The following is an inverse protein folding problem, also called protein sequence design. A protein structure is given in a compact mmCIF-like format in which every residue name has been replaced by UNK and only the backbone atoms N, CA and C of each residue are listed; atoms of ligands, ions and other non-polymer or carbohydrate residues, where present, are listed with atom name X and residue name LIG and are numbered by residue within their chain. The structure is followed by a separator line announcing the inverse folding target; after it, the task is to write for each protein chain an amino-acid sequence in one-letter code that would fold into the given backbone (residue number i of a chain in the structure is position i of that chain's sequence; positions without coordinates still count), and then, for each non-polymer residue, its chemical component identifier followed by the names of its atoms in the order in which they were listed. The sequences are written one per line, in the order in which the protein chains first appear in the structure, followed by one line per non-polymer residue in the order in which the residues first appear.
data_IF_563202298807
#
_entry.id   IF_563202298807
#
_cell.length_a   1.000
_cell.length_b   1.000
_cell.length_c   1.000
_cell.angle_alpha   90.00
_cell.angle_beta   90.00
_cell.angle_gamma   90.00
#
_symmetry.space_group_name_H-M   'P 1'
#
loop_
_entity.id
_entity.type
_entity.pdbx_description
1 polymer ?
#
# COMPACT_ATOMS: atom_id res chain seq x y z
N UNK A 1 6.79 20.71 -11.44
CA UNK A 1 6.29 19.95 -12.80
C UNK A 1 5.22 19.74 -13.00
N UNK A 2 4.85 18.51 -12.24
CA UNK A 2 3.67 17.62 -12.42
C UNK A 2 2.17 18.18 -12.57
N UNK A 3 1.88 19.27 -11.74
CA UNK A 3 0.74 20.54 -11.71
C UNK A 3 0.75 21.06 -13.29
N UNK A 4 2.00 21.34 -14.06
CA UNK A 4 1.94 22.01 -15.40
C UNK A 4 1.17 20.86 -16.41
N UNK A 5 1.80 19.56 -15.74
CA UNK A 5 1.45 18.52 -17.00
C UNK A 5 0.39 17.83 -16.83
N UNK A 6 -0.70 18.29 -15.70
CA UNK A 6 -1.53 18.05 -15.19
C UNK A 6 -2.59 18.82 -16.53
N UNK A 7 -1.93 19.97 -16.10
CA UNK A 7 -3.08 21.31 -16.53
C UNK A 7 -3.03 21.05 -18.13
N UNK A 8 -1.74 21.15 -18.68
CA UNK A 8 -1.56 21.03 -20.16
C UNK A 8 -1.98 19.75 -21.11
N UNK A 9 -2.14 18.97 -20.23
CA UNK A 9 -2.54 17.59 -20.41
C UNK A 9 -3.70 17.17 -21.60
N UNK A 10 -3.83 16.37 -22.15
CA UNK A 10 -4.93 15.71 -23.18
C UNK A 10 -6.35 14.96 -22.12
N UNK A 11 -5.86 15.57 -20.96
CA UNK A 11 -6.77 14.63 -19.53
C UNK A 11 -8.26 15.63 -20.09
N UNK A 12 -9.66 15.55 -19.80
CA UNK A 12 -10.90 15.88 -19.63
C UNK A 12 -10.88 17.07 -18.73
N UNK A 13 -11.65 17.84 -19.01
CA UNK A 13 -11.59 19.44 -17.91
C UNK A 13 -12.35 18.60 -16.44
N UNK A 14 -13.10 17.71 -16.54
CA UNK A 14 -13.65 17.18 -15.28
C UNK A 14 -12.78 16.33 -14.35
N UNK A 15 -11.55 15.62 -15.31
CA UNK A 15 -10.31 15.03 -14.51
C UNK A 15 -9.52 15.81 -13.75
N UNK A 16 -9.56 16.89 -14.73
CA UNK A 16 -7.86 18.22 -14.53
C UNK A 16 -9.02 18.40 -12.96
N UNK A 17 -10.16 19.23 -13.10
CA UNK A 17 -10.76 19.65 -11.55
C UNK A 17 -10.56 18.63 -10.72
N UNK A 18 -10.91 17.37 -10.60
CA UNK A 18 -10.74 16.92 -9.43
C UNK A 18 -9.12 16.25 -9.05
N UNK A 19 -8.32 16.45 -9.80
CA UNK A 19 -6.63 15.83 -9.50
C UNK A 19 -5.73 17.53 -8.92
N UNK A 20 -6.23 18.40 -10.02
CA UNK A 20 -5.09 19.59 -9.53
C UNK A 20 -5.49 19.89 -8.03
N UNK A 21 -6.74 19.57 -7.08
CA UNK A 21 -6.80 20.12 -5.79
C UNK A 21 -5.78 19.09 -5.05
N UNK A 22 -6.02 17.95 -5.45
CA UNK A 22 -5.26 16.92 -4.67
C UNK A 22 -3.77 16.79 -5.07
N UNK A 23 -3.31 17.16 -6.01
CA UNK A 23 -2.10 17.58 -6.27
C UNK A 23 -1.29 18.88 -5.79
N UNK A 24 -2.11 20.03 -5.95
CA UNK A 24 -1.56 20.84 -4.88
C UNK A 24 -1.76 20.49 -3.70
N UNK A 25 -2.33 20.01 -3.04
CA UNK A 25 -2.33 19.24 -1.74
C UNK A 25 -1.17 18.36 -1.36
N UNK A 26 -0.84 17.51 -2.11
CA UNK A 26 0.39 16.77 -1.99
C UNK A 26 1.78 17.38 -2.11
N UNK A 27 1.61 18.23 -3.01
CA UNK A 27 2.82 19.29 -3.03
C UNK A 27 3.18 20.38 -2.12
N UNK A 28 2.32 20.82 -1.46
CA UNK A 28 2.28 21.65 0.02
C UNK A 28 2.77 20.64 1.00
N UNK A 29 2.29 19.72 1.17
CA UNK A 29 2.51 18.44 2.18
C UNK A 29 3.89 17.83 2.29
N UNK A 30 4.51 17.62 0.81
CA UNK A 30 5.86 17.65 0.35
C UNK A 30 6.60 18.57 0.54
N UNK A 31 6.28 19.85 0.50
CA UNK A 31 7.40 21.21 1.33
C UNK A 31 7.11 21.05 2.29
N UNK A 32 6.07 21.25 3.23
CA UNK A 32 6.23 21.53 4.37
C UNK A 32 7.19 20.17 5.16
N UNK A 33 6.89 18.82 4.82
CA UNK A 33 8.27 18.03 4.78
C UNK A 33 9.62 18.30 4.69
N UNK A 34 9.85 18.88 3.66
CA UNK A 34 11.04 19.10 3.25
C UNK A 34 11.59 20.32 4.28
N UNK A 35 11.15 21.31 4.30
CA UNK A 35 11.21 22.30 5.39
C UNK A 35 11.54 21.53 6.41
N UNK A 36 10.57 21.13 7.27
CA UNK A 36 10.60 20.79 8.35
C UNK A 36 11.70 19.50 8.73
N UNK A 37 12.41 18.58 7.94
CA UNK A 37 13.71 18.31 7.35
C UNK A 37 14.54 18.89 7.71
N UNK A 38 14.54 20.25 6.66
CA UNK A 38 15.66 21.53 6.48
C UNK A 38 15.93 21.59 8.08
N UNK A 39 14.47 22.85 8.80
CA UNK A 39 14.85 23.03 9.68
C UNK A 39 15.68 22.55 11.48
N UNK A 40 14.91 21.01 10.95
CA UNK A 40 14.78 20.24 12.55
C UNK A 40 15.55 19.15 12.12
N UNK A 41 16.32 18.66 11.43
CA UNK A 41 17.21 17.27 11.16
C UNK A 41 17.31 16.23 11.99
N UNK A 42 18.22 16.70 13.02
CA UNK A 42 17.88 16.20 14.29
C UNK A 42 16.91 15.61 14.66
N UNK A 43 15.93 16.44 15.01
CA UNK A 43 15.04 16.26 16.06
C UNK A 43 14.05 15.29 14.90
N UNK A 44 13.84 15.36 13.71
CA UNK A 44 12.98 14.91 12.50
C UNK A 44 13.95 12.96 12.98
N UNK A 45 14.79 13.08 12.38
CA UNK A 45 15.88 11.72 12.59
C UNK A 45 15.80 10.85 14.13
N UNK A 46 15.44 11.66 14.96
CA UNK A 46 15.13 11.38 16.44
C UNK A 46 14.17 10.61 16.48
N UNK A 47 12.86 10.82 16.24
CA UNK A 47 11.36 10.77 16.37
C UNK A 47 10.78 9.85 15.25
N UNK A 48 11.82 9.68 14.18
CA UNK A 48 11.58 8.30 13.07
C UNK A 48 12.33 7.37 14.06
N UNK A 49 13.60 7.35 14.53
CA UNK A 49 14.15 6.58 14.92
C UNK A 49 13.52 5.55 16.54
N UNK A 50 12.72 6.41 17.03
CA UNK A 50 11.79 6.16 17.64
C UNK A 50 10.59 5.28 17.59
N UNK A 51 9.79 5.94 16.47
CA UNK A 51 8.80 5.55 15.76
C UNK A 51 9.11 3.81 14.91
N UNK A 52 10.29 3.37 14.65
CA UNK A 52 11.56 2.63 13.91
C UNK A 52 11.45 1.60 15.16
N UNK A 53 12.07 1.91 16.51
CA UNK A 53 12.22 0.59 17.64
C UNK A 53 10.86 0.51 17.92
N UNK A 54 9.49 1.39 18.16
CA UNK A 54 8.31 1.13 18.55
C UNK A 54 7.32 0.43 17.62
N UNK A 55 7.81 0.20 16.16
CA UNK A 55 7.31 -0.66 15.24
C UNK A 55 8.39 -2.07 15.35
N UNK A 56 9.30 -2.09 15.61
CA UNK A 56 9.89 -3.62 16.26
C UNK A 56 9.46 -3.91 17.51
N UNK A 57 9.10 -3.24 18.39
CA UNK A 57 8.24 -3.67 19.57
C UNK A 57 7.19 -4.21 19.41
N UNK A 58 6.46 -3.78 18.68
CA UNK A 58 4.99 -4.08 17.68
C UNK A 58 5.19 -5.88 17.61
N UNK A 59 6.31 -5.82 16.64
CA UNK A 59 6.80 -6.92 15.50
C UNK A 59 7.02 -8.00 16.56
N UNK A 60 7.34 -7.89 17.72
CA UNK A 60 7.92 -8.76 18.74
C UNK A 60 7.50 -9.18 19.89
N UNK A 61 6.09 -8.68 20.07
CA UNK A 61 5.26 -8.75 21.06
C UNK A 61 4.15 -9.68 20.52
N UNK A 62 3.77 -9.92 19.29
CA UNK A 62 3.07 -10.61 18.59
C UNK A 62 1.56 -9.82 18.91
N UNK A 63 1.92 -8.31 19.16
CA UNK A 63 0.59 -7.99 19.31
C UNK A 63 0.63 -7.05 18.24
N UNK A 64 -0.72 -7.23 17.47
CA UNK A 64 -1.03 -6.66 16.26
C UNK A 64 -1.03 -4.85 16.59
N UNK A 65 -0.02 -4.24 15.38
CA UNK A 65 0.14 -2.65 15.50
C UNK A 65 -1.65 -2.11 16.10
N UNK A 66 -1.53 -1.70 16.92
CA UNK A 66 -2.20 -1.12 17.67
C UNK A 66 -1.98 0.58 17.18
N UNK A 67 -2.85 0.92 16.64
CA UNK A 67 -2.88 2.29 15.53
C UNK A 67 -2.12 3.19 16.69
N UNK A 68 -1.49 3.34 16.64
CA UNK A 68 -0.33 4.55 17.52
C UNK A 68 -0.26 5.77 16.91
N UNK A 69 -1.00 7.12 16.90
CA UNK A 69 -1.12 7.99 16.08
C UNK A 69 -1.14 8.16 14.63
N UNK A 70 -2.45 7.69 14.35
CA UNK A 70 -3.41 7.93 13.15
C UNK A 70 -3.96 9.22 13.16
N UNK A 71 -3.39 10.59 12.50
CA UNK A 71 -4.09 11.38 12.24
C UNK A 71 -5.67 10.93 11.87
N UNK A 72 -7.08 10.91 12.01
CA UNK A 72 -8.00 10.42 11.95
C UNK A 72 -8.28 11.17 10.34
N UNK A 73 -8.03 10.66 9.30
CA UNK A 73 -8.58 10.40 8.18
C UNK A 73 -9.71 9.78 7.84
N UNK A 74 -10.71 10.61 6.89
CA UNK A 74 -11.88 9.97 7.09
C UNK A 74 -11.78 8.60 6.25
N UNK A 75 -12.92 7.61 5.88
CA UNK A 75 -12.51 6.61 5.45
C UNK A 75 -12.81 6.78 4.24
N UNK A 76 -12.04 6.63 3.12
CA UNK A 76 -11.83 6.34 2.17
C UNK A 76 -12.52 4.89 1.72
N UNK A 77 -13.80 4.34 2.08
CA UNK A 77 -14.14 3.27 1.64
C UNK A 77 -13.53 2.95 -0.27
N UNK A 78 -12.80 1.89 -0.16
CA UNK A 78 -12.34 1.71 -1.10
C UNK A 78 -13.31 0.56 -1.26
N UNK A 79 -14.21 0.40 -1.98
CA UNK A 79 -15.10 -0.54 -2.77
C UNK A 79 -14.23 -1.60 -3.49
N UNK A 80 -13.83 -2.34 -2.99
CA UNK A 80 -12.89 -3.64 -3.72
C UNK A 80 -13.82 -4.05 -5.01
N UNK A 81 -14.03 -3.90 -6.07
CA UNK A 81 -14.36 -4.59 -7.17
C UNK A 81 -13.52 -5.80 -7.30
N UNK A 82 -14.61 -7.33 -7.20
CA UNK A 82 -14.52 -8.36 -7.33
C UNK A 82 -13.70 -9.08 -6.23
N UNK A 83 -14.33 -9.22 -4.91
CA UNK A 83 -13.83 -10.10 -4.14
C UNK A 83 -14.88 -11.64 -4.43
N UNK A 84 -14.02 -12.14 -5.55
CA UNK A 84 -13.94 -13.41 -6.23
C UNK A 84 -12.85 -13.77 -5.19
N UNK A 85 -13.00 -14.98 -3.63
CA UNK A 85 -12.36 -15.04 -2.81
C UNK A 85 -10.99 -15.96 -3.82
N UNK A 86 -9.49 -15.47 -3.44
CA UNK A 86 -8.82 -16.38 -3.59
C UNK A 86 -8.38 -17.69 -2.76
N UNK A 87 -8.20 -18.97 -3.64
CA UNK A 87 -8.41 -20.31 -2.54
C UNK A 87 -7.35 -20.98 -2.76
N UNK A 88 -7.22 -21.33 -1.21
CA UNK A 88 -5.74 -22.95 -1.08
C UNK A 88 -5.45 -23.46 -2.86
N UNK A 89 -4.36 -24.07 -3.04
CA UNK A 89 -4.44 -24.50 -4.58
C UNK A 89 -4.80 -24.11 -6.01
N UNK A 90 -4.97 -22.46 -5.34
CA UNK A 90 -5.56 -21.78 -7.10
C UNK A 90 -4.36 -21.44 -7.54
N UNK A 91 -4.23 -21.71 -8.80
CA UNK A 91 -2.81 -20.71 -9.90
C UNK A 91 -3.28 -19.24 -10.21
N UNK A 92 -2.58 -18.58 -9.75
CA UNK A 92 -2.33 -17.07 -9.85
C UNK A 92 -1.13 -16.95 -10.92
N UNK A 93 -1.45 -15.89 -11.80
CA UNK A 93 -0.04 -15.05 -12.29
C UNK A 93 -0.08 -13.80 -11.35
N UNK A 94 1.60 -13.58 -11.12
CA UNK A 94 1.90 -11.76 -10.55
C UNK A 94 2.75 -11.37 -11.27
N UNK A 95 2.41 -10.00 -11.66
CA UNK A 95 3.19 -9.22 -12.76
C UNK A 95 4.75 -9.22 -12.55
N UNK A 96 4.99 -9.75 -11.43
CA UNK A 96 6.41 -8.97 -11.18
C UNK A 96 6.95 -10.97 -11.11
N UNK A 97 6.32 -11.59 -10.78
CA UNK A 97 6.84 -13.13 -10.20
C UNK A 97 6.35 -14.25 -10.95
N UNK A 98 5.65 -13.80 -12.07
CA UNK A 98 5.25 -15.08 -12.89
C UNK A 98 4.37 -15.84 -12.29
N UNK A 99 4.32 -17.02 -12.61
CA UNK A 99 2.97 -17.92 -12.44
C UNK A 99 3.49 -18.81 -11.12
N UNK A 100 2.34 -18.96 -10.14
CA UNK A 100 2.21 -19.67 -9.11
C UNK A 100 0.68 -20.02 -8.74
N UNK A 101 0.98 -20.43 -7.53
CA UNK A 101 0.51 -21.78 -6.81
C UNK A 101 -0.30 -20.93 -5.14
N UNK A 102 -1.30 -20.77 -5.22
CA UNK A 102 -1.37 -19.94 -3.77
C UNK A 102 -1.60 -21.68 -2.43
N UNK A 103 -0.38 -21.49 -1.49
CA UNK A 103 -0.12 -22.71 -0.81
C UNK A 103 -1.21 -22.61 0.66
N UNK A 104 -1.05 -21.53 1.17
CA UNK A 104 -1.79 -20.99 2.37
C UNK A 104 -2.87 -19.76 2.15
N UNK A 105 -4.08 -19.63 3.15
CA UNK A 105 -4.45 -18.15 2.96
C UNK A 105 -5.06 -18.20 4.33
N UNK A 106 -4.44 -17.08 5.12
CA UNK A 106 -5.02 -16.82 6.39
C UNK A 106 -5.42 -15.73 6.97
N UNK A 107 -6.81 -16.00 6.98
CA UNK A 107 -7.56 -14.65 7.74
C UNK A 107 -7.30 -14.01 8.68
N UNK A 108 -6.42 -12.68 8.41
CA UNK A 108 -6.01 -11.73 9.71
C UNK A 108 -7.27 -10.83 9.27
N UNK A 109 -7.38 -10.32 10.73
CA UNK A 109 -8.62 -9.79 11.25
C UNK A 109 -8.86 -8.13 10.43
N UNK A 110 -7.96 -7.80 10.00
CA UNK A 110 -8.34 -6.65 8.96
C UNK A 110 -8.23 -6.76 7.33
N UNK A 111 -7.10 -8.15 7.25
CA UNK A 111 -6.95 -8.39 5.07
C UNK A 111 -6.77 -10.00 5.58
N UNK A 112 -6.66 -10.28 4.66
CA UNK A 112 -6.48 -12.38 4.28
C UNK A 112 -5.35 -11.68 3.74
N UNK A 113 -3.36 -13.14 4.51
CA UNK A 113 -2.95 -13.27 3.83
C UNK A 113 -2.88 -14.26 3.20
N UNK A 114 -2.45 -13.99 2.32
CA UNK A 114 -1.82 -15.17 1.29
C UNK A 114 -0.70 -15.96 1.03
N UNK A 115 -0.34 -16.80 0.81
CA UNK A 115 1.27 -17.39 0.48
C UNK A 115 1.10 -17.83 -0.86
N UNK A 116 1.94 -17.60 -1.83
CA UNK A 116 1.89 -18.21 -2.86
C UNK A 116 3.41 -18.57 -3.53
N UNK A 117 3.30 -19.73 -3.76
CA UNK A 117 4.56 -20.86 -4.24
C UNK A 117 4.95 -20.37 -6.09
N UNK A 118 5.86 -19.29 -6.27
CA UNK A 118 6.12 -19.77 -7.14
C UNK A 118 6.95 -20.53 -8.36
N UNK A 119 7.00 -20.66 -9.83
CA UNK A 119 7.07 -21.73 -10.75
C UNK A 119 8.88 -21.52 -10.64
N UNK A 120 9.37 -20.16 -10.12
CA UNK A 120 10.77 -19.70 -10.04
C UNK A 120 11.07 -20.77 -8.78
N UNK A 121 10.46 -21.49 -8.04
CA UNK A 121 11.09 -22.32 -6.62
C UNK A 121 10.53 -21.53 -5.77
N UNK A 122 10.19 -20.09 -5.33
CA UNK A 122 10.32 -19.11 -4.16
C UNK A 122 9.05 -18.76 -3.51
N UNK A 123 8.73 -19.01 -2.20
CA UNK A 123 7.83 -18.79 -1.70
C UNK A 123 7.28 -16.94 -0.96
N UNK A 124 6.51 -16.95 -0.90
CA UNK A 124 6.37 -15.58 -0.85
C UNK A 124 4.91 -15.08 -0.47
N UNK A 125 4.98 -14.94 0.96
CA UNK A 125 3.64 -14.42 1.55
C UNK A 125 3.32 -12.70 1.32
N UNK A 126 1.98 -12.41 0.89
CA UNK A 126 1.29 -11.20 1.08
C UNK A 126 0.20 -11.06 1.80
N UNK A 127 -0.48 -9.92 1.78
CA UNK A 127 -1.70 -9.06 1.82
C UNK A 127 -2.23 -9.15 0.91
N UNK A 128 -3.41 -9.84 0.65
CA UNK A 128 -4.53 -9.83 -0.18
C UNK A 128 -4.72 -8.27 -0.40
N UNK A 129 -5.33 -7.38 0.11
CA UNK A 129 -5.13 -5.61 -0.49
C UNK A 129 -3.91 -5.02 -1.05
N UNK A 130 -2.54 -5.91 -0.84
CA UNK A 130 -1.95 -5.07 -1.52
C UNK A 130 -1.49 -5.83 -3.09
N UNK A 131 -1.72 -6.77 -3.25
CA UNK A 131 -1.78 -7.90 -4.21
C UNK A 131 -2.84 -7.93 -4.97
N UNK A 132 -4.01 -7.88 -4.49
CA UNK A 132 -6.07 -8.45 -5.50
C UNK A 132 -5.32 -7.39 -6.62
N UNK A 133 -4.88 -6.08 -6.72
CA UNK A 133 -4.27 -5.50 -8.36
C UNK A 133 -3.15 -6.03 -8.94
N UNK A 134 -2.69 -6.49 -8.53
CA UNK A 134 -1.13 -7.78 -9.46
C UNK A 134 -1.33 -9.14 -9.34
N UNK A 135 -2.27 -9.91 -8.77
CA UNK A 135 -2.38 -10.95 -8.85
C UNK A 135 -3.84 -11.19 -10.41
N UNK A 136 -3.64 -12.20 -11.39
CA UNK A 136 -4.34 -12.43 -12.35
C UNK A 136 -4.99 -14.08 -12.30
N UNK A 137 -6.34 -14.47 -11.45
CA UNK A 137 -6.42 -15.96 -11.34
C UNK A 137 -6.47 -16.33 -12.61
N UNK A 138 -5.72 -17.04 -12.97
CA UNK A 138 -5.49 -18.08 -14.05
C UNK A 138 -6.93 -19.38 -14.18
N UNK A 139 -8.04 -19.04 -14.47
CA UNK A 139 -9.27 -20.43 -14.71
C UNK A 139 -8.57 -21.43 -15.54
N UNK A 140 -7.75 -22.75 -15.24
CA UNK A 140 -7.79 -23.25 -16.58
C UNK A 140 -8.98 -24.21 -16.81
#
# INVERSE_FOLDING_TARGET
RASRVLAQGPRSDRDKKRWMPELSEARMRASELRTLISKSPDQMMANLGEAWRDRETQMTVGGRPGNGAAVPAPPVKVSIGSAGGFSTGQRVRHNHFGDGVITDVTDTSDDKQISVLFDAAEERTFLLSLVADKLEAIAD
#
